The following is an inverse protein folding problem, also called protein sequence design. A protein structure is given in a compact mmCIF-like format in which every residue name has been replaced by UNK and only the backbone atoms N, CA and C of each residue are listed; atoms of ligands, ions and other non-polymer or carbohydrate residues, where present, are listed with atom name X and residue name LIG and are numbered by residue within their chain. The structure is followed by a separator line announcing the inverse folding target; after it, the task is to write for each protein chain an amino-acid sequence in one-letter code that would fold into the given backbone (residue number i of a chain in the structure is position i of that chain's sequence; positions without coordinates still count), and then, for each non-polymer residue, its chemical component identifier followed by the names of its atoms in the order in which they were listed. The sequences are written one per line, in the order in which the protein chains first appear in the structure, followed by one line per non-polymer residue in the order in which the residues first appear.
data_IF_048085017874
#
_entry.id   IF_048085017874
#
_cell.length_a   1.000
_cell.length_b   1.000
_cell.length_c   1.000
_cell.angle_alpha   90.00
_cell.angle_beta   90.00
_cell.angle_gamma   90.00
#
_symmetry.space_group_name_H-M   'P 1'
#
loop_
_entity.id
_entity.type
_entity.pdbx_description
1 polymer ?
#
# COMPACT_ATOMS: atom_id res chain seq x y z
N UNK A 1 24.09 -26.89 -73.46
CA UNK A 1 23.51 -25.85 -73.23
C UNK A 1 22.73 -25.87 -71.71
N UNK A 2 23.12 -25.10 -70.75
CA UNK A 2 22.78 -25.80 -69.50
C UNK A 2 21.98 -24.26 -68.98
N UNK A 3 21.32 -25.50 -68.45
CA UNK A 3 19.44 -24.91 -67.79
C UNK A 3 19.73 -24.28 -66.60
N UNK A 4 20.11 -23.22 -66.02
CA UNK A 4 20.06 -22.77 -64.61
C UNK A 4 18.64 -22.27 -64.22
N UNK A 5 18.54 -23.11 -63.01
CA UNK A 5 17.41 -22.71 -62.56
C UNK A 5 17.71 -21.67 -61.34
N UNK A 6 16.30 -20.71 -61.52
CA UNK A 6 16.57 -19.68 -60.31
C UNK A 6 15.64 -20.56 -59.10
N UNK A 7 16.23 -20.08 -58.12
CA UNK A 7 15.27 -20.51 -56.97
C UNK A 7 15.56 -19.12 -55.98
N UNK A 8 14.29 -19.00 -56.20
CA UNK A 8 14.56 -17.67 -55.29
C UNK A 8 13.79 -17.80 -53.98
N UNK A 9 14.48 -16.86 -53.23
CA UNK A 9 13.98 -16.81 -52.05
C UNK A 9 12.75 -16.18 -51.01
N UNK A 10 12.13 -16.58 -50.50
CA UNK A 10 10.94 -16.23 -50.33
C UNK A 10 11.35 -16.80 -48.26
N UNK A 11 12.24 -15.97 -47.55
CA UNK A 11 12.22 -15.79 -46.34
C UNK A 11 12.07 -14.54 -45.80
N UNK A 12 11.28 -13.82 -45.68
CA UNK A 12 11.26 -12.76 -44.24
C UNK A 12 9.91 -11.75 -44.37
N UNK A 13 8.76 -12.79 -43.77
CA UNK A 13 7.48 -11.83 -42.84
C UNK A 13 6.90 -12.41 -41.98
N UNK A 14 7.55 -13.16 -40.88
CA UNK A 14 6.88 -13.19 -39.81
C UNK A 14 7.57 -13.21 -38.32
N UNK A 15 8.24 -12.29 -38.36
CA UNK A 15 8.93 -12.01 -36.89
C UNK A 15 8.60 -10.56 -36.43
N UNK A 16 7.41 -9.69 -37.23
CA UNK A 16 7.07 -8.35 -36.06
C UNK A 16 5.79 -8.82 -35.18
N UNK A 17 4.94 -9.68 -35.79
CA UNK A 17 4.05 -9.45 -34.37
C UNK A 17 3.61 -9.91 -33.03
N UNK A 18 4.26 -10.53 -32.27
CA UNK A 18 4.76 -11.30 -31.34
C UNK A 18 5.42 -10.23 -29.97
N UNK A 19 5.61 -8.75 -30.15
CA UNK A 19 6.39 -8.01 -29.44
C UNK A 19 5.57 -6.98 -29.12
N UNK A 20 4.58 -6.93 -29.59
CA UNK A 20 3.11 -6.39 -28.98
C UNK A 20 2.01 -6.79 -28.28
N UNK A 21 1.76 -8.09 -27.67
CA UNK A 21 1.00 -8.58 -26.85
C UNK A 21 1.38 -8.72 -25.71
N UNK A 22 2.64 -8.62 -25.24
CA UNK A 22 3.60 -8.91 -23.84
C UNK A 22 3.40 -7.19 -23.07
N UNK A 23 2.61 -6.41 -23.31
CA UNK A 23 2.60 -5.01 -22.28
C UNK A 23 1.60 -4.55 -22.09
N UNK A 24 0.49 -6.17 -22.23
CA UNK A 24 -1.12 -5.42 -21.68
C UNK A 24 -1.31 -6.43 -20.77
N UNK A 25 -0.56 -6.84 -19.48
CA UNK A 25 -0.96 -7.38 -18.66
C UNK A 25 -0.64 -7.42 -17.79
N UNK A 26 -0.35 -6.16 -16.75
CA UNK A 26 -0.12 -5.57 -15.59
C UNK A 26 -1.12 -4.72 -14.95
N UNK A 27 -2.35 -4.83 -15.25
CA UNK A 27 -3.29 -4.49 -14.42
C UNK A 27 -4.03 -5.58 -13.94
N UNK A 28 -3.69 -6.72 -13.02
CA UNK A 28 -3.82 -7.73 -12.33
C UNK A 28 -5.31 -6.92 -11.68
N UNK A 29 -6.57 -7.59 -12.46
CA UNK A 29 -7.69 -6.74 -11.42
C UNK A 29 -8.01 -8.15 -10.08
N UNK A 30 -7.96 -7.48 -9.29
CA UNK A 30 -7.80 -8.47 -7.97
C UNK A 30 -9.75 -9.11 -8.15
N UNK A 31 -9.94 -10.23 -8.05
CA UNK A 31 -11.21 -10.95 -8.26
C UNK A 31 -11.93 -10.73 -6.75
N UNK A 32 -11.28 -9.87 -6.05
CA UNK A 32 -12.27 -9.59 -4.50
C UNK A 32 -13.19 -8.37 -4.72
N UNK A 33 -14.21 -8.84 -3.90
CA UNK A 33 -15.12 -7.67 -3.73
C UNK A 33 -14.57 -6.31 -3.59
N UNK A 34 -15.71 -5.54 -3.79
CA UNK A 34 -14.82 -3.92 -3.82
C UNK A 34 -15.70 -3.21 -2.59
N UNK A 35 -15.12 -2.41 -1.64
CA UNK A 35 -15.61 -1.27 -0.46
C UNK A 35 -16.57 -0.86 -0.59
N UNK A 36 -17.60 -1.16 -0.25
CA UNK A 36 -18.71 -0.40 0.37
C UNK A 36 -18.58 1.33 0.10
N UNK A 37 -19.21 2.22 -0.72
CA UNK A 37 -19.11 3.13 -0.88
C UNK A 37 -18.26 3.85 -2.17
N UNK A 38 -17.17 3.65 -2.02
CA UNK A 38 -15.69 3.67 -3.17
C UNK A 38 -15.60 2.98 -3.99
N UNK A 39 -16.51 1.71 -3.60
CA UNK A 39 -16.28 0.93 -5.17
C UNK A 39 -14.46 0.80 -5.07
N UNK A 40 -13.83 0.63 -4.04
CA UNK A 40 -12.21 0.40 -4.00
C UNK A 40 -12.28 -0.96 -4.05
N UNK A 41 -11.40 -1.94 -5.12
CA UNK A 41 -10.69 -3.29 -5.00
C UNK A 41 -9.18 -3.52 -4.17
N UNK A 42 -9.51 -4.35 -4.00
CA UNK A 42 -7.85 -4.57 -3.00
C UNK A 42 -6.75 -4.58 -3.79
N UNK A 43 -5.67 -3.42 -3.78
CA UNK A 43 -5.01 -3.43 -4.94
C UNK A 43 -3.68 -4.68 -4.79
N UNK A 44 -3.46 -5.02 -5.94
CA UNK A 44 -2.25 -6.05 -6.22
C UNK A 44 -1.29 -5.92 -5.86
N UNK A 45 -0.46 -6.10 -5.53
CA UNK A 45 0.84 -6.02 -5.20
C UNK A 45 1.62 -5.20 -4.21
N UNK A 46 0.52 -4.99 -3.24
CA UNK A 46 0.80 -4.02 -2.46
C UNK A 46 1.53 -4.14 -1.48
N UNK A 47 1.87 -5.48 -0.91
CA UNK A 47 3.36 -5.43 -0.14
C UNK A 47 4.31 -5.28 -0.55
N UNK A 48 4.29 -4.84 -1.74
CA UNK A 48 6.24 -4.97 -2.35
C UNK A 48 6.13 -3.27 -2.94
N UNK A 49 5.40 -2.64 -2.37
CA UNK A 49 5.48 -0.87 -2.34
C UNK A 49 6.34 -0.35 -1.90
N UNK A 50 6.74 0.50 -1.68
CA UNK A 50 7.81 1.49 -1.03
C UNK A 50 7.48 1.64 0.36
N UNK A 51 8.26 1.72 1.54
CA UNK A 51 8.27 2.43 2.81
C UNK A 51 7.56 4.02 2.37
N UNK A 52 6.78 4.04 2.94
CA UNK A 52 6.65 5.97 3.59
C UNK A 52 6.75 6.17 4.71
N UNK A 53 6.28 5.53 5.90
CA UNK A 53 6.34 5.29 7.75
C UNK A 53 6.25 4.62 8.25
N UNK A 54 6.32 4.57 9.47
CA UNK A 54 6.27 3.13 10.62
C UNK A 54 5.88 4.10 11.86
N UNK A 55 4.54 3.12 12.07
CA UNK A 55 4.14 4.10 13.24
C UNK A 55 3.61 2.45 14.46
N UNK A 56 3.57 3.15 15.62
CA UNK A 56 2.93 2.76 16.82
C UNK A 56 1.79 3.24 17.38
N UNK A 57 0.60 2.48 17.75
CA UNK A 57 -0.30 2.98 18.00
C UNK A 57 -0.82 2.36 19.33
N UNK A 58 -1.11 3.09 20.29
CA UNK A 58 -1.29 3.16 21.78
C UNK A 58 -2.56 3.68 22.36
N UNK A 59 -3.43 3.25 23.04
CA UNK A 59 -4.46 3.85 23.88
C UNK A 59 -5.14 2.64 24.15
N UNK A 60 -6.55 3.21 24.83
CA UNK A 60 -7.47 2.84 25.41
C UNK A 60 -8.64 2.26 24.02
N UNK A 61 -9.21 1.11 24.15
CA UNK A 61 -10.06 0.03 23.05
C UNK A 61 -11.05 0.91 23.12
N UNK A 62 -11.50 1.10 21.84
CA UNK A 62 -13.19 1.98 22.17
C UNK A 62 -13.85 0.67 22.48
N UNK A 63 -14.00 -0.45 22.47
CA UNK A 63 -14.82 -1.98 22.24
C UNK A 63 -15.11 -2.30 23.87
N UNK A 64 -14.51 -1.62 24.77
CA UNK A 64 -15.58 -1.87 25.81
C UNK A 64 -14.60 -3.15 26.66
N UNK A 65 -13.57 -3.69 25.80
CA UNK A 65 -13.22 -4.80 27.07
C UNK A 65 -11.71 -4.44 27.83
N UNK A 66 -11.36 -3.39 28.20
CA UNK A 66 -10.50 -3.07 28.94
C UNK A 66 -9.18 -3.23 28.40
N UNK A 67 -8.87 -3.83 27.21
CA UNK A 67 -7.91 -4.21 26.94
C UNK A 67 -7.18 -2.92 26.17
N UNK A 68 -6.03 -2.67 26.52
CA UNK A 68 -5.04 -1.76 26.11
C UNK A 68 -4.67 -1.93 24.23
N UNK A 69 -5.21 -0.93 23.24
CA UNK A 69 -5.04 -0.86 21.78
C UNK A 69 -3.21 -0.67 21.87
N UNK A 70 -2.78 -2.27 21.46
CA UNK A 70 -1.30 -2.30 20.80
C UNK A 70 -0.94 -2.33 19.54
N UNK A 71 -0.93 -1.24 18.74
CA UNK A 71 -0.74 -1.79 17.15
C UNK A 71 0.44 -1.09 16.77
N UNK A 72 1.28 -1.77 15.76
CA UNK A 72 2.31 -1.93 14.97
C UNK A 72 1.50 -1.16 13.36
N UNK A 73 2.08 -0.29 12.77
CA UNK A 73 1.71 0.15 11.43
C UNK A 73 2.84 0.26 10.56
N UNK A 74 2.52 0.00 9.34
CA UNK A 74 3.63 0.52 8.25
C UNK A 74 2.65 0.66 7.09
N UNK A 75 2.80 2.38 6.81
CA UNK A 75 2.72 2.69 5.73
C UNK A 75 3.36 2.87 4.40
N UNK A 76 3.08 2.65 3.27
CA UNK A 76 3.52 2.03 1.72
C UNK A 76 2.73 2.70 0.55
N UNK A 77 3.52 3.16 -0.30
CA UNK A 77 3.18 4.02 -1.45
C UNK A 77 3.34 3.26 -2.87
N UNK A 78 2.21 3.60 -3.73
CA UNK A 78 3.43 2.95 -4.58
C UNK A 78 4.22 4.15 -5.46
N UNK A 79 3.79 4.10 -6.67
CA UNK A 79 5.80 4.94 -7.12
C UNK A 79 5.20 6.85 -7.44
N UNK A 80 3.82 6.82 -7.98
CA UNK A 80 3.08 8.01 -7.58
C UNK A 80 3.17 8.87 -6.65
N UNK A 81 2.34 7.88 -5.20
CA UNK A 81 2.73 8.57 -4.12
C UNK A 81 4.09 8.49 -3.36
N UNK A 82 4.85 8.15 -3.49
CA UNK A 82 6.26 8.04 -3.34
C UNK A 82 6.98 9.58 -4.01
N UNK A 83 6.53 9.50 -5.22
CA UNK A 83 7.34 10.50 -6.27
C UNK A 83 6.53 11.49 -5.71
N UNK A 84 5.53 11.84 -5.04
CA UNK A 84 4.81 12.81 -4.27
C UNK A 84 5.49 13.57 -3.56
N UNK A 85 5.93 12.49 -2.50
CA UNK A 85 6.18 12.55 -1.16
C UNK A 85 7.81 13.63 -1.31
N UNK A 86 8.24 13.16 -2.54
CA UNK A 86 9.88 13.32 -2.33
C UNK A 86 9.84 14.24 -3.05
N UNK A 87 9.33 15.00 -3.82
CA UNK A 87 8.91 16.24 -4.67
C UNK A 87 7.92 17.43 -3.93
N UNK A 88 7.29 17.01 -2.55
CA UNK A 88 6.42 17.44 -2.17
C UNK A 88 5.11 18.10 -2.61
N UNK A 89 4.92 17.34 -3.31
CA UNK A 89 3.62 17.61 -4.07
C UNK A 89 2.32 17.43 -3.79
N UNK A 90 1.48 18.45 -3.49
CA UNK A 90 0.08 18.63 -3.47
C UNK A 90 -0.64 19.21 -3.90
N UNK A 91 -1.66 19.16 -4.03
CA UNK A 91 -2.38 17.55 -4.10
C UNK A 91 -1.91 16.73 -4.51
N UNK A 92 -2.52 15.34 -3.75
CA UNK A 92 -2.01 14.03 -4.48
C UNK A 92 -2.20 13.98 -5.74
N UNK A 93 -0.86 13.43 -7.52
CA UNK A 93 -1.43 13.28 -8.10
C UNK A 93 -2.89 11.55 -8.35
N UNK A 94 -3.61 12.17 -9.66
CA UNK A 94 -4.61 10.62 -9.62
C UNK A 94 -3.73 9.71 -9.90
N UNK A 95 -4.26 8.33 -9.19
CA UNK A 95 -3.50 7.04 -8.87
C UNK A 95 -2.38 6.91 -8.30
N UNK A 96 -2.08 8.10 -7.23
CA UNK A 96 -1.27 7.96 -5.88
C UNK A 96 -2.22 6.84 -5.32
N UNK A 97 -1.63 5.83 -4.49
CA UNK A 97 -2.07 5.13 -3.55
C UNK A 97 -1.36 4.82 -2.10
N UNK A 98 -1.49 4.87 -1.57
CA UNK A 98 -1.13 4.76 0.16
C UNK A 98 -2.12 3.63 0.67
N UNK A 99 -1.20 2.72 1.16
CA UNK A 99 -1.65 1.64 1.39
C UNK A 99 -0.83 1.64 3.35
N UNK A 100 -2.14 1.11 4.58
CA UNK A 100 -1.59 1.19 5.87
C UNK A 100 -1.67 -0.20 6.61
N UNK A 101 -0.27 -0.90 6.64
CA UNK A 101 -1.06 -2.07 7.19
C UNK A 101 -0.68 -2.39 8.42
N UNK A 102 -1.60 -2.97 9.30
CA UNK A 102 -1.64 -3.03 10.63
C UNK A 102 -1.67 -4.31 11.38
N UNK A 103 -1.10 -4.42 12.14
CA UNK A 103 -0.94 -6.02 13.22
C UNK A 103 -0.92 -5.60 14.57
N UNK A 104 -1.62 -6.19 15.33
CA UNK A 104 -0.73 -6.80 16.73
C UNK A 104 0.57 -6.28 17.30
N UNK A 105 0.80 -5.77 18.04
CA UNK A 105 2.19 -5.21 18.74
C UNK A 105 2.50 -7.00 19.18
N UNK A 106 3.31 -7.46 19.47
CA UNK A 106 3.63 -8.47 19.89
C UNK A 106 5.33 -8.55 20.67
N UNK A 107 5.93 -9.33 21.43
CA UNK A 107 7.45 -9.70 21.68
C UNK A 107 7.57 -10.96 22.17
N UNK A 108 8.44 -11.25 22.11
CA UNK A 108 9.66 -12.67 22.51
C UNK A 108 10.10 -12.19 23.49
N UNK A 109 10.40 -13.28 24.61
CA UNK A 109 11.43 -13.57 25.55
C UNK A 109 12.94 -13.61 25.27
N UNK A 110 12.89 -14.72 23.99
CA UNK A 110 13.96 -14.87 23.10
C UNK A 110 14.67 -13.66 22.35
N UNK A 111 13.86 -12.91 21.95
CA UNK A 111 14.52 -11.35 21.46
C UNK A 111 14.33 -10.54 22.24
N UNK A 112 14.09 -10.14 23.63
CA UNK A 112 14.51 -8.92 24.96
C UNK A 112 15.39 -9.69 25.24
N UNK A 113 16.10 -11.55 25.54
CA UNK A 113 16.98 -11.93 25.81
C UNK A 113 18.34 -11.03 24.90
N UNK A 114 17.78 -11.53 24.46
CA UNK A 114 19.22 -11.60 22.72
C UNK A 114 19.32 -10.09 22.72
N UNK A 115 18.63 -8.77 22.94
CA UNK A 115 18.60 -7.31 22.65
C UNK A 115 19.36 -7.18 24.12
N UNK A 116 19.26 -7.53 25.46
CA UNK A 116 19.72 -7.58 26.66
C UNK A 116 20.89 -8.15 26.56
N UNK A 117 21.49 -9.43 26.14
CA UNK A 117 22.76 -9.61 25.85
C UNK A 117 23.59 -8.70 25.08
N UNK A 118 22.85 -8.28 23.82
CA UNK A 118 23.57 -7.22 22.82
C UNK A 118 24.27 -5.95 23.74
N UNK A 119 23.08 -5.44 24.57
CA UNK A 119 23.22 -4.14 24.55
C UNK A 119 22.82 -4.33 26.50
N UNK A 120 24.39 -4.67 27.71
CA UNK A 120 23.68 -4.59 28.59
C UNK A 120 23.83 -3.31 29.52
N UNK A 121 22.69 -3.29 30.51
CA UNK A 121 22.26 -2.53 31.58
C UNK A 121 21.59 -0.66 30.62
N UNK A 122 21.24 -0.85 29.37
CA UNK A 122 20.35 0.03 28.55
C UNK A 122 18.98 -0.58 29.02
N UNK A 123 18.41 -1.73 29.28
CA UNK A 123 16.97 -1.94 29.64
C UNK A 123 15.84 -1.72 28.13
N UNK A 124 16.92 -2.23 27.08
CA UNK A 124 15.92 -2.56 25.75
C UNK A 124 15.06 -3.81 25.54
N UNK A 125 13.48 -3.61 25.44
CA UNK A 125 12.73 -4.25 24.98
C UNK A 125 12.49 -4.20 23.12
N UNK A 126 12.69 -5.44 23.31
CA UNK A 126 11.90 -5.89 21.37
C UNK A 126 10.38 -5.88 20.91
N UNK A 127 9.56 -5.25 20.15
CA UNK A 127 8.51 -5.69 19.69
C UNK A 127 9.08 -5.87 18.48
N UNK A 128 7.89 -6.18 17.68
CA UNK A 128 7.99 -6.48 16.38
C UNK A 128 5.98 -6.75 16.03
N UNK A 129 5.92 -6.93 14.69
CA UNK A 129 4.91 -6.86 14.00
C UNK A 129 3.92 -8.53 14.09
N UNK A 130 3.03 -8.35 14.97
CA UNK A 130 2.37 -10.11 15.68
C UNK A 130 1.31 -10.15 14.37
N UNK A 131 0.27 -10.75 15.16
CA UNK A 131 -0.61 -11.08 14.43
C UNK A 131 -1.54 -9.75 13.12
N UNK A 132 -1.46 -10.27 12.15
CA UNK A 132 -2.29 -9.32 11.29
C UNK A 132 -3.39 -8.75 11.15
N UNK A 133 -4.07 -7.57 11.27
CA UNK A 133 -5.35 -7.05 11.74
C UNK A 133 -5.70 -6.38 10.08
N UNK A 134 -5.52 -5.46 9.99
CA UNK A 134 -6.33 -4.78 8.29
C UNK A 134 -5.33 -4.52 7.21
N UNK A 135 -5.49 -3.87 6.09
CA UNK A 135 -5.06 -2.92 5.24
C UNK A 135 -5.94 -1.66 5.05
N UNK A 136 -5.99 -1.47 5.33
CA UNK A 136 -6.54 0.00 4.72
C UNK A 136 -5.62 0.71 3.31
N UNK A 137 -6.52 1.33 2.75
CA UNK A 137 -6.26 2.40 1.53
C UNK A 137 -6.92 3.47 0.84
N UNK A 138 -6.47 4.48 0.62
CA UNK A 138 -6.30 5.95 0.14
C UNK A 138 -6.19 5.61 -1.34
N UNK A 139 -6.88 5.42 -2.30
CA UNK A 139 -6.50 5.53 -3.73
C UNK A 139 -7.30 7.32 -4.40
N UNK A 140 -6.19 8.12 -5.00
CA UNK A 140 -5.98 9.14 -5.31
C UNK A 140 -6.88 9.32 -6.75
N UNK A 141 -8.28 9.78 -7.44
CA UNK A 141 -9.21 10.17 -8.35
C UNK A 141 -9.72 11.30 -7.87
N UNK A 142 -9.35 12.14 -8.35
CA UNK A 142 -10.10 13.37 -8.25
C UNK A 142 -11.31 14.02 -8.46
N UNK A 143 -11.92 13.51 -10.14
CA UNK A 143 -13.17 13.14 -10.44
C UNK A 143 -14.27 11.88 -9.91
N UNK A 144 -13.64 11.02 -9.67
CA UNK A 144 -14.43 9.93 -9.24
C UNK A 144 -14.58 10.10 -7.69
N UNK A 145 -13.80 10.45 -6.64
CA UNK A 145 -13.89 10.91 -5.84
C UNK A 145 -14.20 12.32 -5.01
N UNK A 146 -14.79 13.16 -5.67
CA UNK A 146 -14.51 14.71 -5.35
C UNK A 146 -15.47 14.97 -4.41
N UNK A 147 -16.30 13.93 -4.03
CA UNK A 147 -16.85 14.17 -2.39
C UNK A 147 -16.41 14.28 -1.66
N UNK A 148 -15.14 12.96 -1.42
CA UNK A 148 -14.45 12.55 -0.43
C UNK A 148 -12.60 13.58 -0.73
N UNK A 149 -12.94 14.79 -1.60
CA UNK A 149 -11.85 15.18 -1.87
C UNK A 149 -10.54 14.56 -2.29
N UNK A 150 -11.28 13.80 -3.53
CA UNK A 150 -10.40 13.16 -4.34
C UNK A 150 -9.55 11.64 -4.27
N UNK A 151 -10.33 11.33 -2.96
CA UNK A 151 -9.73 10.19 -2.45
C UNK A 151 -11.19 9.10 -2.02
N UNK A 152 -10.79 8.03 -2.83
CA UNK A 152 -11.57 6.77 -2.03
C UNK A 152 -11.09 5.90 -1.12
N UNK A 153 -11.36 4.97 -0.55
CA UNK A 153 -11.14 4.75 0.86
C UNK A 153 -11.57 3.01 0.67
N UNK A 154 -10.68 2.56 1.25
CA UNK A 154 -11.16 0.95 1.90
C UNK A 154 -10.40 0.54 3.15
N UNK A 155 -11.05 -0.85 3.90
CA UNK A 155 -10.27 -1.59 4.87
C UNK A 155 -10.84 -2.79 4.18
N UNK A 156 -9.81 -3.87 4.51
CA UNK A 156 -9.69 -5.10 4.29
C UNK A 156 -9.18 -5.85 5.50
N UNK A 157 -10.14 -7.02 5.86
CA UNK A 157 -10.19 -7.55 6.72
C UNK A 157 -9.58 -9.38 6.01
N UNK A 158 -8.53 -9.97 6.60
CA UNK A 158 -8.26 -11.16 5.59
C UNK A 158 -8.62 -10.90 3.82
N UNK A 159 -8.23 -10.13 3.45
CA UNK A 159 -8.62 -10.03 1.81
C UNK A 159 -10.11 -9.53 2.00
N UNK A 160 -11.27 -9.54 2.94
CA UNK A 160 -12.25 -8.89 2.81
C UNK A 160 -12.71 -7.67 3.00
N UNK A 161 -13.51 -6.67 2.08
CA UNK A 161 -13.81 -5.30 2.41
C UNK A 161 -14.50 -5.58 3.86
N UNK A 162 -14.49 -4.41 5.06
CA UNK A 162 -15.24 -3.91 5.84
C UNK A 162 -16.56 -3.82 5.20
N UNK A 163 -17.58 -3.45 6.02
CA UNK A 163 -19.07 -3.07 5.69
C UNK A 163 -19.09 -1.49 5.21
N UNK A 164 -20.39 -0.97 4.99
CA UNK A 164 -20.77 0.07 4.53
C UNK A 164 -20.58 1.18 5.96
N UNK A 165 -20.87 0.22 6.87
CA UNK A 165 -20.66 1.56 8.51
C UNK A 165 -19.34 1.75 8.76
N UNK A 166 -18.30 1.26 8.21
CA UNK A 166 -17.05 1.00 8.69
C UNK A 166 -16.33 2.30 7.58
N UNK A 167 -16.41 2.27 6.52
CA UNK A 167 -16.78 2.93 5.47
C UNK A 167 -17.13 4.43 5.49
N UNK A 168 -18.26 4.57 5.80
CA UNK A 168 -19.11 5.87 6.07
C UNK A 168 -18.07 6.76 6.82
N UNK A 169 -16.96 6.19 7.79
CA UNK A 169 -16.50 7.00 8.75
C UNK A 169 -15.05 7.02 8.30
N UNK A 170 -14.30 6.76 7.12
CA UNK A 170 -13.33 7.07 6.12
C UNK A 170 -12.87 8.36 6.19
N UNK A 171 -13.58 8.67 5.60
CA UNK A 171 -13.62 10.73 4.89
C UNK A 171 -13.54 11.34 6.37
N UNK A 172 -14.70 11.69 6.97
CA UNK A 172 -14.99 12.47 8.22
C UNK A 172 -13.88 12.22 9.13
N UNK A 173 -12.99 10.77 9.24
CA UNK A 173 -11.75 11.13 10.07
C UNK A 173 -10.99 11.84 9.12
N UNK A 174 -10.65 11.49 7.81
CA UNK A 174 -9.36 12.34 6.90
C UNK A 174 -9.74 13.60 6.77
N UNK A 175 -11.28 14.37 6.97
CA UNK A 175 -11.28 15.63 7.04
C UNK A 175 -10.11 16.87 7.25
N UNK A 176 -9.92 16.75 8.31
CA UNK A 176 -9.36 17.48 9.22
C UNK A 176 -8.03 17.95 9.07
N UNK A 177 -7.38 16.60 7.79
CA UNK A 177 -6.17 16.68 7.42
C UNK A 177 -6.12 17.14 6.15
N UNK A 178 -7.45 17.79 5.59
CA UNK A 178 -7.18 18.81 4.34
C UNK A 178 -6.44 19.24 3.70
N UNK A 179 -5.19 20.47 4.69
CA UNK A 179 -4.38 20.88 4.02
C UNK A 179 -2.42 19.97 3.45
N UNK A 180 -3.24 19.03 3.92
CA UNK A 180 -1.96 17.70 3.29
C UNK A 180 -2.81 16.69 2.23
N UNK A 181 -3.94 17.59 1.62
CA UNK A 181 -4.92 16.57 0.82
C UNK A 181 -5.11 15.72 1.67
N UNK A 182 -5.53 15.55 2.86
CA UNK A 182 -6.42 14.29 3.51
C UNK A 182 -5.67 13.37 4.19
N UNK A 183 -4.47 13.47 3.62
CA UNK A 183 -3.08 12.49 4.38
C UNK A 183 -2.82 12.98 5.73
N UNK A 184 -2.52 11.69 6.65
CA UNK A 184 -1.99 11.88 7.79
C UNK A 184 -0.37 11.12 7.45
N UNK A 185 -0.25 10.27 6.79
CA UNK A 185 0.96 10.14 6.83
C UNK A 185 2.28 11.02 6.50
N UNK A 186 3.02 10.69 6.89
CA UNK A 186 4.53 11.75 6.70
C UNK A 186 5.59 10.76 6.31
N UNK A 187 5.92 11.50 5.01
CA UNK A 187 7.27 10.58 4.50
C UNK A 187 8.09 10.38 5.67
N UNK A 188 9.05 9.28 5.77
CA UNK A 188 10.05 9.54 7.04
C UNK A 188 11.48 9.46 6.05
N UNK A 189 12.59 10.48 6.49
CA UNK A 189 14.06 10.45 6.07
C UNK A 189 14.23 8.99 6.14
N UNK A 190 15.70 8.80 4.58
CA UNK A 190 16.04 7.50 4.21
C UNK A 190 16.89 7.31 5.51
N UNK A 191 17.61 6.64 6.48
CA UNK A 191 18.24 6.24 7.11
C UNK A 191 19.94 6.23 6.35
N UNK A 192 20.95 7.13 6.68
CA UNK A 192 22.31 7.09 5.90
C UNK A 192 22.50 8.30 4.97
N UNK A 193 21.43 8.73 4.82
CA UNK A 193 21.11 9.49 3.58
C UNK A 193 21.13 11.21 3.87
N UNK A 194 21.43 10.95 4.97
CA UNK A 194 21.51 13.12 5.39
C UNK A 194 22.75 13.38 6.63
#
# INVERSE_FOLDING_TARGET
MRRIALVAVAVAATAVAGVAAYMESASGQSNGDAAPIYGVKLPEGYRDWRLISVKRLTGKQLTGTGTELKQLRAELGNDLAIKAYRDGTLPFPDGAIIAALHWNEDSSDLDNQSVAAGFPGLGLESTFAGSALNAQFMIKDSKKYAASGGWGFADFTKGKPGDEALHAKCFPCHAPAKDRDYVFTRYVPTPGTE
#
